data_IF_485294680386
#
_entry.id   IF_485294680386
#
_cell.length_a   1.000
_cell.length_b   1.000
_cell.length_c   1.000
_cell.angle_alpha   90.00
_cell.angle_beta   90.00
_cell.angle_gamma   90.00
#
_symmetry.space_group_name_H-M   'P 1'
#
loop_
_entity.id
_entity.type
_entity.pdbx_description
1 polymer ?
#
# COMPACT_ATOMS: atom_id res chain seq x y z
N UNK A 1 -9.43 -32.85 -14.16
CA UNK A 1 -8.92 -31.81 -14.74
C UNK A 1 -9.87 -30.20 -14.47
N UNK A 2 -9.14 -29.50 -13.99
CA UNK A 2 -9.91 -28.31 -13.92
C UNK A 2 -9.87 -27.14 -15.29
N UNK A 3 -10.57 -27.23 -15.89
CA UNK A 3 -10.40 -26.08 -16.92
C UNK A 3 -9.43 -25.00 -17.09
N UNK A 4 -9.03 -24.24 -17.68
CA UNK A 4 -7.65 -22.96 -17.96
C UNK A 4 -8.88 -22.27 -17.48
N UNK A 5 -8.37 -21.37 -16.55
CA UNK A 5 -9.22 -20.11 -16.16
C UNK A 5 -8.47 -19.10 -16.90
N UNK A 6 -9.45 -18.67 -18.22
CA UNK A 6 -9.19 -17.65 -19.24
C UNK A 6 -8.46 -16.33 -18.65
N UNK A 7 -7.07 -16.01 -18.38
CA UNK A 7 -6.83 -14.65 -18.25
C UNK A 7 -7.08 -13.65 -18.96
N UNK A 8 -8.32 -12.91 -19.02
CA UNK A 8 -8.52 -12.11 -19.69
C UNK A 8 -7.31 -10.71 -19.60
N UNK A 9 -6.40 -10.67 -20.94
CA UNK A 9 -5.43 -9.48 -20.71
C UNK A 9 -5.97 -8.13 -20.88
N UNK A 10 -5.63 -7.34 -20.04
CA UNK A 10 -6.02 -5.81 -20.09
C UNK A 10 -6.46 -5.26 -18.37
N UNK A 11 -6.96 -3.73 -18.49
CA UNK A 11 -6.73 -3.36 -17.01
C UNK A 11 -8.41 -4.28 -16.36
N UNK A 12 -7.56 -4.42 -16.03
CA UNK A 12 -8.99 -5.12 -14.51
C UNK A 12 -9.47 -4.51 -13.74
N UNK A 13 -8.82 -3.70 -13.14
CA UNK A 13 -9.24 -2.61 -11.44
C UNK A 13 -8.52 -1.59 -11.99
N UNK A 14 -9.09 -0.52 -11.39
CA UNK A 14 -8.37 0.76 -11.36
C UNK A 14 -8.79 1.56 -9.81
N UNK A 15 -8.01 2.06 -9.23
CA UNK A 15 -7.72 2.74 -7.66
C UNK A 15 -7.55 3.96 -7.91
N UNK A 16 -8.49 4.67 -7.63
CA UNK A 16 -8.61 6.47 -7.47
C UNK A 16 -8.54 6.80 -6.62
N UNK A 17 -7.38 7.30 -6.14
CA UNK A 17 -6.93 8.33 -4.67
C UNK A 17 -5.57 9.14 -4.57
N UNK A 18 -4.80 8.88 -5.17
CA UNK A 18 -3.77 9.79 -4.97
C UNK A 18 -4.33 11.09 -6.46
N UNK A 19 -3.22 11.95 -6.01
CA UNK A 19 -3.50 13.32 -6.55
C UNK A 19 -2.46 13.72 -7.63
N UNK A 20 -1.38 12.97 -7.38
CA UNK A 20 0.19 13.32 -8.00
C UNK A 20 0.42 11.39 -8.61
N UNK A 21 1.75 11.57 -9.28
CA UNK A 21 2.41 10.47 -9.70
C UNK A 21 2.96 9.70 -8.69
N UNK A 22 2.35 8.33 -8.74
CA UNK A 22 2.23 7.37 -7.53
C UNK A 22 4.29 6.91 -7.87
N UNK A 23 4.99 6.53 -7.14
CA UNK A 23 6.15 6.15 -7.27
C UNK A 23 6.55 5.14 -6.19
N UNK A 24 6.05 4.44 -5.54
CA UNK A 24 5.65 3.09 -5.69
C UNK A 24 4.56 2.31 -5.26
N UNK A 25 4.58 0.84 -5.70
CA UNK A 25 3.39 -0.05 -5.18
C UNK A 25 3.62 -1.20 -4.73
N UNK A 26 3.67 -1.48 -4.02
CA UNK A 26 4.19 -3.03 -3.12
C UNK A 26 2.57 -3.54 -2.07
N UNK A 27 3.45 -5.05 -2.64
CA UNK A 27 2.28 -6.34 -1.92
C UNK A 27 3.14 -6.94 -0.85
N UNK A 28 2.56 -6.86 0.10
CA UNK A 28 3.05 -8.01 1.14
C UNK A 28 3.12 -9.32 0.68
N UNK A 29 4.98 -9.44 1.11
CA UNK A 29 5.00 -11.24 1.05
C UNK A 29 5.93 -11.28 2.27
N UNK A 30 5.30 -12.51 3.30
CA UNK A 30 5.54 -12.26 4.54
C UNK A 30 6.10 -14.43 4.28
N UNK A 31 7.35 -13.91 4.68
CA UNK A 31 7.96 -15.67 4.65
C UNK A 31 6.99 -17.16 5.75
N UNK A 32 6.91 -17.83 4.92
CA UNK A 32 5.80 -18.92 5.45
C UNK A 32 4.71 -18.82 5.68
N UNK A 33 4.02 -17.62 4.79
CA UNK A 33 2.28 -17.27 4.75
C UNK A 33 1.79 -17.66 3.23
N UNK A 34 0.73 -19.07 3.48
CA UNK A 34 0.59 -19.21 2.22
C UNK A 34 -0.15 -18.93 1.32
N UNK A 35 -0.72 -17.94 2.28
CA UNK A 35 -1.56 -16.83 1.04
C UNK A 35 -0.83 -15.24 1.68
N UNK A 36 -0.40 -14.55 0.96
CA UNK A 36 -0.17 -12.68 1.02
C UNK A 36 -2.03 -12.31 1.27
N UNK A 37 -2.00 -11.25 2.33
CA UNK A 37 -3.50 -10.59 2.85
C UNK A 37 -3.84 -9.40 1.22
N UNK A 38 -5.10 -9.56 1.28
CA UNK A 38 -5.33 -8.94 -0.42
C UNK A 38 -5.19 -7.52 0.06
N UNK A 39 -3.85 -6.82 0.80
CA UNK A 39 -3.37 -5.45 1.05
C UNK A 39 -2.59 -5.06 0.09
N UNK A 40 -2.26 -3.89 -0.48
CA UNK A 40 -1.22 -3.47 -0.60
C UNK A 40 -0.74 -1.71 -0.43
N UNK A 41 0.44 -1.00 -0.89
CA UNK A 41 0.40 -0.09 0.00
C UNK A 41 0.73 0.77 -1.17
N UNK A 42 0.78 2.21 -1.17
CA UNK A 42 1.11 2.81 -2.79
C UNK A 42 1.81 4.32 -1.91
N UNK A 43 3.11 4.14 -2.48
CA UNK A 43 3.37 5.95 -1.99
C UNK A 43 3.43 7.30 -3.14
N UNK A 44 3.06 8.16 -2.91
CA UNK A 44 2.60 9.31 -4.03
C UNK A 44 3.33 10.42 -3.59
N UNK A 45 3.66 11.12 -4.85
CA UNK A 45 4.20 12.60 -4.83
C UNK A 45 3.42 13.78 -3.92
N UNK A 46 1.95 13.10 -3.91
CA UNK A 46 0.94 13.68 -3.29
C UNK A 46 0.75 13.82 -1.71
N UNK A 47 2.90 13.87 -0.97
CA UNK A 47 2.65 13.52 0.43
C UNK A 47 1.92 12.15 1.20
N UNK A 48 1.31 11.38 0.33
CA UNK A 48 0.39 10.50 0.72
C UNK A 48 0.88 8.79 0.90
N UNK A 49 0.88 8.21 1.56
CA UNK A 49 0.85 6.95 1.69
C UNK A 49 -0.62 6.23 1.88
N UNK A 50 -0.53 5.42 1.03
CA UNK A 50 -2.24 4.78 0.82
C UNK A 50 -2.22 2.93 1.28
N UNK A 51 -3.00 2.39 2.11
CA UNK A 51 -2.94 1.24 2.54
C UNK A 51 -4.42 0.97 1.80
N UNK A 52 -4.41 -0.19 0.90
CA UNK A 52 -5.29 -0.48 -0.04
C UNK A 52 -6.08 -2.10 -0.02
N UNK A 53 -6.83 -2.25 -0.10
CA UNK A 53 -7.60 -3.69 0.19
C UNK A 53 -7.81 -4.11 -1.88
N UNK A 54 -7.49 -5.18 -1.51
CA UNK A 54 -7.87 -5.16 -3.36
C UNK A 54 -9.23 -5.74 -3.61
N UNK A 55 -10.07 -5.90 -2.50
CA UNK A 55 -11.36 -5.75 -2.64
C UNK A 55 -12.54 -4.60 -2.77
N UNK A 56 -11.87 -3.55 -2.38
CA UNK A 56 -12.23 -2.19 -2.39
C UNK A 56 -11.34 -1.26 -3.31
N UNK A 57 -12.09 -0.68 -4.08
CA UNK A 57 -11.88 0.79 -4.88
C UNK A 57 -10.70 2.16 -4.18
N UNK A 58 -11.43 2.10 -2.92
CA UNK A 58 -11.10 3.15 -2.08
C UNK A 58 -9.85 2.89 -1.34
N UNK A 59 -9.42 3.72 -0.86
CA UNK A 59 -7.54 3.42 0.39
C UNK A 59 -8.49 2.80 1.69
N UNK A 60 -8.02 1.80 2.28
CA UNK A 60 -8.66 2.03 3.76
C UNK A 60 -7.93 2.57 4.60
N UNK A 61 -6.63 3.52 4.69
CA UNK A 61 -6.07 4.60 5.09
C UNK A 61 -4.90 5.24 4.21
N UNK A 62 -5.18 6.55 4.85
CA UNK A 62 -4.12 7.75 3.77
C UNK A 62 -3.46 7.91 5.18
N UNK A 63 -2.23 7.75 5.13
CA UNK A 63 -0.83 8.67 5.97
C UNK A 63 -0.15 9.83 4.92
N UNK A 64 -0.81 11.07 5.98
CA UNK A 64 -0.45 12.06 5.18
C UNK A 64 0.40 13.63 6.06
N UNK A 65 0.71 13.07 7.05
CA UNK A 65 0.71 13.73 8.13
C UNK A 65 2.61 14.86 7.28
N UNK A 66 3.10 14.29 6.05
CA UNK A 66 4.15 14.50 5.81
C UNK A 66 4.01 15.82 5.05
N UNK A 67 5.45 16.63 4.88
CA UNK A 67 5.10 17.67 4.02
C UNK A 67 5.99 17.32 2.67
N UNK A 68 7.12 16.47 2.77
CA UNK A 68 7.88 16.12 1.55
C UNK A 68 7.22 14.47 0.98
N UNK A 69 7.57 14.35 -0.28
CA UNK A 69 7.03 13.44 -1.18
C UNK A 69 7.96 12.09 -0.93
N UNK A 70 6.82 11.30 -0.97
CA UNK A 70 7.40 10.06 -0.43
C UNK A 70 7.88 8.82 -2.07
N UNK A 71 9.05 8.48 -1.78
CA UNK A 71 9.69 7.97 -2.90
C UNK A 71 9.25 6.59 -2.53
N UNK A 72 9.60 6.17 -1.92
CA UNK A 72 9.69 4.09 -1.82
C UNK A 72 8.78 3.84 -0.71
N UNK A 73 8.19 2.48 -0.78
CA UNK A 73 8.16 1.58 0.36
C UNK A 73 8.20 0.24 0.33
N UNK A 74 8.16 -0.18 1.74
CA UNK A 74 8.92 -2.21 1.80
C UNK A 74 7.28 -2.35 2.72
N UNK A 75 7.45 -3.69 3.02
CA UNK A 75 6.98 -4.63 3.93
C UNK A 75 7.44 -5.44 4.71
N UNK A 76 8.00 -5.36 5.62
CA UNK A 76 8.50 -6.33 6.69
C UNK A 76 8.05 -7.85 6.24
N UNK A 77 9.31 -8.41 5.53
CA UNK A 77 9.30 -9.81 5.04
C UNK A 77 9.20 -10.73 5.68
N UNK A 78 8.87 -10.49 7.56
CA UNK A 78 8.98 -11.01 8.87
C UNK A 78 7.44 -10.90 9.53
N UNK A 79 6.99 -9.35 9.39
CA UNK A 79 5.87 -8.92 10.41
C UNK A 79 4.64 -8.24 9.59
N UNK A 80 3.61 -8.99 9.36
CA UNK A 80 2.62 -8.73 8.66
C UNK A 80 2.30 -6.80 8.37
N UNK A 81 1.78 -6.73 9.46
CA UNK A 81 1.70 -4.93 10.26
C UNK A 81 2.67 -3.91 10.08
N UNK A 82 4.25 -4.74 9.87
CA UNK A 82 5.23 -3.62 9.87
C UNK A 82 5.71 -3.07 7.97
N UNK A 83 5.58 -2.02 7.65
CA UNK A 83 6.77 -1.17 6.55
C UNK A 83 7.46 -0.08 6.55
N UNK A 84 8.23 0.01 6.17
CA UNK A 84 8.83 1.45 5.57
C UNK A 84 8.45 2.37 4.65
N UNK A 85 8.67 3.70 4.91
CA UNK A 85 8.81 4.19 3.81
C UNK A 85 9.86 5.30 3.66
N UNK A 86 10.35 5.77 2.40
CA UNK A 86 11.47 6.90 2.53
C UNK A 86 11.17 8.19 1.56
N UNK A 87 11.20 9.36 1.86
CA UNK A 87 10.88 10.64 1.56
C UNK A 87 11.88 11.44 0.66
N UNK A 88 11.71 12.26 -0.23
CA UNK A 88 12.85 13.33 -0.48
C UNK A 88 13.71 14.17 0.44
N UNK A 89 13.43 14.01 1.50
CA UNK A 89 14.02 14.60 2.42
C UNK A 89 15.03 13.51 3.20
N UNK A 90 15.26 12.49 2.53
CA UNK A 90 16.40 11.58 3.20
C UNK A 90 15.89 11.01 4.70
N UNK A 91 14.32 11.25 4.75
CA UNK A 91 13.95 10.04 6.19
C UNK A 91 12.97 9.34 5.94
N UNK A 92 13.61 8.09 7.15
CA UNK A 92 12.62 6.95 6.82
C UNK A 92 12.28 6.40 7.63
N UNK A 93 10.95 6.42 7.82
CA UNK A 93 10.08 5.82 8.58
C UNK A 93 9.82 4.36 8.53
N UNK A 94 9.21 4.11 9.77
CA UNK A 94 8.47 2.37 10.31
C UNK A 94 7.86 2.43 10.92
N UNK A 95 6.16 2.07 10.19
CA UNK A 95 5.22 1.85 10.50
C UNK A 95 4.69 0.61 10.78
N UNK A 96 3.37 0.28 11.83
CA UNK A 96 3.03 -0.21 12.66
C UNK A 96 1.56 -0.58 12.14
N UNK A 97 1.18 -1.14 11.45
CA UNK A 97 -0.48 -0.95 10.59
C UNK A 97 -1.40 -1.31 12.74
N UNK A 98 -0.78 -1.99 13.46
CA UNK A 98 -1.50 -2.38 14.36
C UNK A 98 -1.44 -1.12 15.93
N UNK A 99 -0.33 -0.21 15.82
CA UNK A 99 -0.11 1.11 16.26
C UNK A 99 -0.91 2.02 15.61
N UNK A 100 -0.40 2.18 14.87
CA UNK A 100 -0.43 3.74 13.60
C UNK A 100 -2.06 3.54 13.20
N UNK A 101 -3.29 3.92 13.83
CA UNK A 101 -4.64 4.00 13.89
C UNK A 101 -4.48 5.94 13.84
N UNK A 102 -3.99 6.95 13.13
CA UNK A 102 -4.54 7.68 13.00
C UNK A 102 -5.75 8.46 12.13
N UNK A 103 -6.93 8.43 12.89
CA UNK A 103 -8.00 8.42 12.79
C UNK A 103 -8.43 9.20 11.64
N UNK A 104 -8.80 8.84 10.63
CA UNK A 104 -9.45 9.11 9.48
C UNK A 104 -11.20 8.32 9.21
N UNK A 105 -12.45 8.86 10.20
CA UNK A 105 -13.72 8.31 9.74
C UNK A 105 -13.88 9.42 9.22
N UNK A 106 -13.64 9.99 8.03
CA UNK A 106 -14.64 10.32 6.74
C UNK A 106 -15.00 9.51 5.53
N UNK A 107 -16.37 9.47 5.43
CA UNK A 107 -17.14 8.43 4.70
C UNK A 107 -17.47 9.57 3.71
#
# INVERSE_FOLDING_TARGET
MCPPKTCKAGILEQFEGHRAPITAVRIPCVEGSAESPPLFLTTSMDCSVKLWSKKDTFPIFSFDDRIAYFLDCDWSPVHPALFTTVDLGGQLDVWNLNLDHEVGLER
#
